data_IF_427826271146
#
_entry.id   IF_427826271146
#
_cell.length_a   1.000
_cell.length_b   1.000
_cell.length_c   1.000
_cell.angle_alpha   90.00
_cell.angle_beta   90.00
_cell.angle_gamma   90.00
#
_symmetry.space_group_name_H-M   'P 1'
#
loop_
_entity.id
_entity.type
_entity.pdbx_description
1 polymer ?
#
# COMPACT_ATOMS: atom_id res chain seq x y z
N UNK A 1 -20.03 -31.67 -6.66
CA UNK A 1 -20.83 -31.14 -7.68
C UNK A 1 -20.46 -30.22 -8.44
N UNK A 2 -20.53 -29.83 -9.59
CA UNK A 2 -20.48 -28.54 -10.12
C UNK A 2 -21.66 -27.80 -10.80
N UNK A 3 -21.60 -26.40 -10.99
CA UNK A 3 -22.26 -25.91 -11.43
C UNK A 3 -21.96 -24.99 -12.92
N UNK A 4 -22.76 -25.38 -14.40
CA UNK A 4 -22.46 -24.84 -15.16
C UNK A 4 -23.33 -23.60 -15.58
N UNK A 5 -22.46 -22.60 -15.58
CA UNK A 5 -22.54 -20.85 -15.90
C UNK A 5 -23.38 -20.87 -17.16
N UNK A 6 -22.90 -21.80 -18.23
CA UNK A 6 -23.09 -21.54 -19.44
C UNK A 6 -24.68 -22.54 -19.69
N UNK A 7 -25.22 -23.44 -19.14
CA UNK A 7 -26.12 -23.93 -19.34
C UNK A 7 -27.27 -24.36 -18.23
N UNK A 8 -26.73 -23.63 -17.33
CA UNK A 8 -27.31 -23.22 -16.23
C UNK A 8 -28.19 -24.41 -15.50
N UNK A 9 -26.87 -25.05 -15.64
CA UNK A 9 -27.55 -26.94 -14.55
C UNK A 9 -26.31 -26.81 -13.52
N UNK A 10 -26.89 -27.96 -12.38
CA UNK A 10 -25.48 -28.80 -12.27
C UNK A 10 -25.32 -30.15 -12.94
N UNK A 11 -24.18 -30.33 -12.86
CA UNK A 11 -23.56 -31.44 -13.69
C UNK A 11 -22.33 -32.28 -12.64
N UNK A 12 -22.21 -33.36 -12.64
CA UNK A 12 -21.29 -34.53 -11.99
C UNK A 12 -20.07 -33.95 -13.11
N UNK A 13 -18.65 -34.13 -12.00
CA UNK A 13 -17.42 -33.88 -12.46
C UNK A 13 -17.08 -32.49 -12.80
N UNK A 14 -15.93 -32.13 -13.52
CA UNK A 14 -15.35 -30.76 -13.68
C UNK A 14 -15.57 -30.30 -14.97
N UNK A 15 -16.13 -30.94 -16.36
CA UNK A 15 -16.64 -30.25 -17.04
C UNK A 15 -18.26 -30.85 -17.27
N UNK A 16 -18.98 -29.41 -18.25
CA UNK A 16 -20.23 -29.78 -18.50
C UNK A 16 -20.31 -30.74 -19.89
N UNK A 17 -21.25 -32.34 -19.46
CA UNK A 17 -21.42 -32.45 -20.74
C UNK A 17 -22.14 -32.32 -21.72
N UNK A 18 -22.55 -31.20 -21.53
CA UNK A 18 -23.64 -30.46 -22.90
C UNK A 18 -22.63 -29.58 -23.75
N UNK A 19 -21.67 -28.80 -22.93
CA UNK A 19 -21.23 -27.62 -23.51
C UNK A 19 -19.92 -27.81 -23.91
N UNK A 20 -18.65 -28.81 -22.60
CA UNK A 20 -17.77 -28.66 -22.57
C UNK A 20 -17.47 -27.46 -21.91
N UNK A 21 -17.77 -26.55 -21.40
CA UNK A 21 -17.32 -25.75 -20.40
C UNK A 21 -17.02 -26.57 -19.17
N UNK A 22 -15.64 -25.57 -18.50
CA UNK A 22 -15.33 -25.65 -17.08
C UNK A 22 -16.48 -25.60 -16.11
N UNK A 23 -17.19 -26.97 -14.94
CA UNK A 23 -17.36 -26.44 -13.97
C UNK A 23 -17.27 -25.37 -12.80
N UNK A 24 -17.96 -24.57 -12.24
CA UNK A 24 -17.60 -24.19 -10.93
C UNK A 24 -17.82 -25.18 -9.94
N UNK A 25 -16.58 -25.46 -9.12
CA UNK A 25 -16.99 -26.21 -8.21
C UNK A 25 -17.22 -25.42 -7.03
N UNK A 26 -17.82 -26.09 -5.71
CA UNK A 26 -18.06 -25.46 -4.43
C UNK A 26 -16.78 -25.67 -4.23
N UNK A 27 -15.96 -24.43 -3.35
CA UNK A 27 -15.12 -24.71 -2.54
C UNK A 27 -15.34 -25.54 -1.42
N UNK A 28 -14.07 -26.59 -1.09
CA UNK A 28 -14.78 -27.40 0.45
C UNK A 28 -14.02 -26.50 1.24
N UNK A 29 -14.11 -26.10 2.30
CA UNK A 29 -13.69 -24.74 3.28
C UNK A 29 -11.84 -25.68 3.74
N UNK A 30 -12.37 -26.91 4.16
CA UNK A 30 -11.08 -28.12 4.88
C UNK A 30 -9.94 -28.12 3.46
N UNK A 31 -9.79 -28.12 2.35
CA UNK A 31 -9.67 -28.42 1.34
C UNK A 31 -8.79 -27.11 0.52
N UNK A 32 -9.39 -26.03 1.61
CA UNK A 32 -8.12 -24.45 1.62
C UNK A 32 -7.31 -24.58 1.76
N UNK A 33 -6.15 -24.22 1.54
CA UNK A 33 -5.00 -24.22 2.15
C UNK A 33 -5.38 -23.12 2.34
N UNK A 34 -4.29 -23.68 4.25
CA UNK A 34 -4.36 -22.27 5.35
C UNK A 34 -4.12 -20.71 4.53
N UNK A 35 -4.66 -19.97 4.83
CA UNK A 35 -3.85 -18.62 4.10
C UNK A 35 -2.61 -18.06 5.10
N UNK A 36 -2.06 -18.21 4.59
CA UNK A 36 -0.60 -18.06 4.93
C UNK A 36 -0.56 -16.03 5.34
N UNK A 37 -1.77 -15.60 6.16
CA UNK A 37 -2.05 -14.91 6.65
C UNK A 37 -1.00 -13.85 7.59
N UNK A 38 0.34 -14.23 7.02
CA UNK A 38 1.53 -13.64 7.52
C UNK A 38 1.14 -12.53 7.91
N UNK A 39 0.68 -11.98 8.65
CA UNK A 39 1.17 -10.57 9.71
C UNK A 39 2.20 -9.93 9.26
N UNK A 40 2.48 -9.94 8.31
CA UNK A 40 4.49 -8.80 7.92
C UNK A 40 4.16 -7.51 7.79
N UNK A 41 5.14 -7.54 9.61
CA UNK A 41 4.95 -5.96 9.48
C UNK A 41 5.62 -4.87 7.82
N UNK A 42 5.87 -5.64 7.41
CA UNK A 42 7.40 -5.66 6.33
C UNK A 42 5.97 -5.84 5.05
N UNK A 43 5.34 -5.25 4.48
CA UNK A 43 4.57 -4.81 3.46
C UNK A 43 5.71 -3.94 2.47
N UNK A 44 6.70 -4.84 2.06
CA UNK A 44 6.90 -4.42 1.05
C UNK A 44 6.40 -4.21 -0.10
N UNK A 45 6.26 -2.85 -0.28
CA UNK A 45 5.67 -2.67 -2.08
C UNK A 45 6.89 -2.56 -2.66
N UNK A 46 6.68 -3.64 -3.80
CA UNK A 46 7.65 -3.66 -4.67
C UNK A 46 8.10 -2.28 -5.40
N UNK A 47 7.11 -1.12 -5.54
CA UNK A 47 7.40 -0.20 -6.11
C UNK A 47 8.18 0.54 -4.70
N UNK A 48 8.38 0.25 -3.32
CA UNK A 48 9.01 1.34 -2.37
C UNK A 48 10.34 1.62 -3.21
N UNK A 49 11.19 3.05 -3.06
CA UNK A 49 12.15 3.48 -3.47
C UNK A 49 13.03 3.20 -1.66
N UNK A 50 14.34 2.87 -2.04
CA UNK A 50 15.29 2.57 -0.41
C UNK A 50 15.57 3.94 0.03
N UNK A 51 15.64 4.03 0.96
CA UNK A 51 16.32 5.09 1.90
C UNK A 51 17.91 5.23 1.39
N UNK A 52 18.10 5.77 0.75
CA UNK A 52 19.87 6.40 0.75
C UNK A 52 20.55 6.11 1.72
N UNK A 53 21.65 5.21 1.42
CA UNK A 53 22.87 5.15 2.34
C UNK A 53 23.84 6.56 2.39
N UNK A 54 24.48 7.31 3.55
CA UNK A 54 25.19 7.90 3.30
C UNK A 54 26.71 7.38 3.27
N UNK A 55 27.87 8.05 3.35
CA UNK A 55 29.51 7.67 3.30
C UNK A 55 29.83 6.59 3.70
N UNK A 56 29.13 6.66 5.49
CA UNK A 56 29.55 5.73 6.19
C UNK A 56 28.94 4.47 6.07
N UNK A 57 27.96 4.76 5.05
CA UNK A 57 26.77 3.23 5.42
C UNK A 57 25.45 3.16 5.93
N UNK A 58 25.87 4.19 7.01
CA UNK A 58 24.54 4.23 7.78
C UNK A 58 23.57 4.87 6.87
N UNK A 59 22.06 4.87 7.36
CA UNK A 59 21.27 5.56 6.92
C UNK A 59 21.14 7.33 6.15
N UNK A 60 20.89 7.43 5.33
CA UNK A 60 21.16 9.18 5.72
C UNK A 60 20.38 9.84 6.53
N UNK A 61 20.52 11.09 6.84
CA UNK A 61 19.49 11.88 7.95
C UNK A 61 18.11 12.00 7.25
N UNK A 62 17.25 12.10 8.05
CA UNK A 62 16.06 12.52 7.57
C UNK A 62 15.85 13.97 7.98
N UNK A 63 15.40 14.82 7.41
CA UNK A 63 15.08 16.11 7.68
C UNK A 63 13.60 16.31 7.46
N UNK A 64 12.97 16.94 7.82
CA UNK A 64 11.62 17.55 8.09
C UNK A 64 10.91 18.54 6.76
N UNK A 65 10.49 17.72 6.21
CA UNK A 65 9.85 18.81 4.79
C UNK A 65 8.89 19.68 5.06
N UNK A 66 7.50 18.80 5.81
CA UNK A 66 6.37 20.00 5.92
C UNK A 66 5.43 18.91 6.76
N UNK A 67 4.13 19.54 7.53
CA UNK A 67 3.23 19.25 7.93
C UNK A 67 2.12 19.02 6.82
N UNK A 68 1.72 17.89 6.71
CA UNK A 68 0.34 17.94 5.87
C UNK A 68 -0.76 17.54 7.06
N UNK A 69 -2.21 17.95 6.05
CA UNK A 69 -3.51 17.30 6.57
C UNK A 69 -3.20 15.79 6.53
N UNK A 70 -4.06 15.38 7.79
CA UNK A 70 -4.44 13.78 7.32
C UNK A 70 -5.22 13.55 6.69
N UNK A 71 -5.26 13.58 5.62
CA UNK A 71 -6.46 13.09 4.79
C UNK A 71 -6.24 12.13 3.67
N UNK A 72 -6.88 10.75 3.03
CA UNK A 72 -6.01 10.23 2.31
C UNK A 72 -6.00 11.07 0.62
N UNK A 73 -7.08 12.23 0.48
CA UNK A 73 -7.31 12.90 -0.67
C UNK A 73 -6.10 13.52 -0.67
N UNK A 74 -5.13 14.06 0.32
CA UNK A 74 -3.70 14.65 0.26
C UNK A 74 -2.43 13.49 0.94
N UNK A 75 -2.58 13.16 1.52
CA UNK A 75 -1.59 11.66 1.64
C UNK A 75 -1.61 11.37 0.28
N UNK A 76 -2.22 10.30 -0.21
CA UNK A 76 -1.85 9.56 -1.16
C UNK A 76 -1.66 10.16 -2.67
N UNK A 77 -2.05 11.60 -3.10
CA UNK A 77 -1.47 12.47 -4.11
C UNK A 77 -0.31 12.64 -3.86
N UNK A 78 0.68 13.18 -2.55
CA UNK A 78 1.44 13.37 -2.23
C UNK A 78 2.72 12.67 -1.92
N UNK A 79 2.57 11.38 -1.66
CA UNK A 79 2.70 10.26 -1.97
C UNK A 79 3.38 9.72 -3.00
N UNK A 80 2.38 9.44 -3.95
CA UNK A 80 2.52 9.25 -5.55
C UNK A 80 3.04 9.72 -6.09
N UNK A 81 3.20 11.45 -5.66
CA UNK A 81 4.19 12.22 -6.33
C UNK A 81 5.67 11.91 -5.88
N UNK A 82 5.93 11.70 -4.60
CA UNK A 82 7.44 11.26 -4.22
C UNK A 82 7.53 10.35 -5.09
N UNK A 83 6.81 9.32 -5.08
CA UNK A 83 6.95 7.64 -5.68
C UNK A 83 7.77 7.93 -6.82
N UNK A 84 6.66 8.72 -7.53
CA UNK A 84 7.34 9.01 -9.22
C UNK A 84 8.15 9.52 -9.65
N UNK A 85 8.74 10.54 -8.59
CA UNK A 85 9.73 11.29 -8.47
C UNK A 85 11.05 10.23 -8.28
N UNK A 86 11.21 9.12 -7.69
CA UNK A 86 11.76 8.13 -6.92
C UNK A 86 12.48 8.62 -6.13
N UNK A 87 11.94 9.44 -4.57
CA UNK A 87 12.07 10.02 -3.76
C UNK A 87 11.45 9.46 -2.33
N UNK A 88 12.19 8.37 -1.66
CA UNK A 88 11.63 8.13 -0.63
C UNK A 88 11.31 8.92 0.55
N UNK A 89 10.14 8.42 1.19
CA UNK A 89 9.38 9.72 1.96
C UNK A 89 8.52 8.65 3.51
N UNK A 90 9.38 9.41 4.73
CA UNK A 90 8.77 8.56 5.62
C UNK A 90 7.72 9.29 6.26
N UNK A 91 6.72 8.79 6.84
CA UNK A 91 5.50 9.46 7.57
C UNK A 91 5.69 9.40 9.07
N UNK A 92 5.76 10.49 9.90
CA UNK A 92 5.81 10.08 11.23
C UNK A 92 4.10 11.26 11.41
N UNK A 93 3.55 10.58 12.72
CA UNK A 93 2.66 11.12 13.17
C UNK A 93 3.41 11.90 14.60
N UNK A 94 3.18 13.40 14.63
CA UNK A 94 3.57 13.68 15.75
C UNK A 94 2.32 14.03 17.39
N UNK A 95 3.25 14.02 18.32
CA UNK A 95 2.36 13.91 19.39
C UNK A 95 1.50 12.87 19.36
N UNK A 96 0.43 12.83 19.79
CA UNK A 96 -0.67 11.51 19.88
C UNK A 96 -1.20 11.40 18.81
N UNK A 97 -1.26 11.52 18.12
CA UNK A 97 -1.39 11.41 16.60
C UNK A 97 -1.42 10.46 15.79
N UNK A 98 -0.67 9.40 16.39
CA UNK A 98 -0.53 7.83 15.98
C UNK A 98 -1.98 7.13 16.13
N UNK A 99 -1.97 7.44 17.58
CA UNK A 99 -3.57 7.36 18.12
C UNK A 99 -4.57 7.73 17.68
N UNK A 100 -4.64 8.93 17.24
CA UNK A 100 -5.65 9.12 15.79
C UNK A 100 -5.92 8.23 14.89
N UNK A 101 -4.60 8.28 14.14
CA UNK A 101 -5.17 7.63 13.01
C UNK A 101 -5.36 6.11 13.16
N UNK A 102 -5.09 5.41 14.32
CA UNK A 102 -5.44 4.00 14.10
C UNK A 102 -7.00 4.00 14.73
N UNK A 103 -7.79 4.88 15.52
CA UNK A 103 -9.02 4.78 16.15
C UNK A 103 -10.11 5.49 15.27
N UNK A 104 -9.81 6.45 14.55
CA UNK A 104 -10.42 7.56 14.16
C UNK A 104 -9.93 7.35 12.24
N UNK A 105 -8.93 6.88 11.78
CA UNK A 105 -8.05 6.48 10.58
C UNK A 105 -7.91 8.05 10.02
N UNK A 106 -7.17 9.12 10.94
CA UNK A 106 -6.91 10.29 10.47
C UNK A 106 -6.55 10.48 11.79
N UNK A 107 -4.83 11.68 11.66
CA UNK A 107 -4.47 12.47 12.40
C UNK A 107 -5.01 13.59 13.10
N UNK A 108 -5.15 14.64 13.77
CA UNK A 108 -5.35 15.66 14.21
C UNK A 108 -4.47 16.96 14.27
N UNK A 109 -3.17 15.85 14.59
CA UNK A 109 -2.00 16.97 14.28
C UNK A 109 -1.67 17.15 13.13
N UNK A 110 -2.09 16.32 12.22
CA UNK A 110 -1.28 16.01 10.70
C UNK A 110 -0.32 14.54 10.99
N UNK A 111 0.05 14.94 9.76
CA UNK A 111 1.14 13.75 9.51
C UNK A 111 2.65 14.62 9.25
N UNK A 112 3.47 14.27 10.11
CA UNK A 112 4.90 14.95 9.43
C UNK A 112 5.84 14.65 8.06
N UNK A 113 5.88 14.77 7.07
CA UNK A 113 7.03 14.03 6.42
C UNK A 113 8.19 14.97 5.97
N UNK A 114 8.94 13.37 6.05
CA UNK A 114 10.66 13.27 6.06
C UNK A 114 11.49 12.98 4.69
N UNK A 115 12.60 13.45 4.50
CA UNK A 115 13.42 13.28 3.28
C UNK A 115 14.66 12.64 3.27
N UNK A 116 15.39 12.23 2.78
CA UNK A 116 16.77 12.09 2.97
C UNK A 116 17.27 13.55 2.07
N UNK A 117 18.49 14.15 3.29
CA UNK A 117 18.43 15.43 2.93
C UNK A 117 19.58 15.73 1.68
N UNK A 118 19.97 14.73 0.85
CA UNK A 118 20.15 15.06 -0.01
C UNK A 118 18.99 15.51 -1.04
N UNK A 119 17.89 15.17 -0.52
CA UNK A 119 16.86 15.27 -1.75
C UNK A 119 16.05 15.61 -1.46
N UNK A 120 16.29 16.82 -0.55
CA UNK A 120 15.56 18.09 0.49
C UNK A 120 14.78 19.04 -0.90
N UNK A 121 15.84 19.78 -1.24
CA UNK A 121 15.70 20.95 -2.22
C UNK A 121 14.51 20.25 -3.56
N UNK A 122 14.94 19.12 -4.20
CA UNK A 122 13.82 18.82 -4.69
C UNK A 122 12.67 18.32 -4.34
N UNK A 123 12.42 17.75 -3.31
CA UNK A 123 11.17 17.56 -2.58
C UNK A 123 10.53 18.51 -2.11
N UNK A 124 11.05 19.74 -1.96
CA UNK A 124 10.31 21.11 -2.06
C UNK A 124 9.85 21.64 -2.66
N UNK A 125 10.62 21.46 -3.90
CA UNK A 125 10.04 21.95 -5.41
C UNK A 125 8.53 21.00 -5.84
N UNK A 126 8.83 19.79 -5.38
CA UNK A 126 7.71 18.51 -5.81
C UNK A 126 6.07 19.12 -4.77
N UNK A 127 6.59 20.04 -3.74
CA UNK A 127 5.36 20.30 -2.77
C UNK A 127 4.67 21.81 -3.04
N UNK A 128 5.84 22.47 -3.56
CA UNK A 128 5.15 23.89 -4.63
C UNK A 128 4.49 23.80 -5.54
N UNK A 129 4.90 22.67 -6.89
CA UNK A 129 4.08 22.74 -8.09
C UNK A 129 3.15 22.54 -8.38
N UNK A 130 2.10 23.27 -7.59
CA UNK A 130 0.70 23.24 -7.79
C UNK A 130 0.11 24.66 -7.50
N UNK A 131 1.49 25.38 -7.83
CA UNK A 131 0.47 26.83 -8.32
C UNK A 131 0.64 27.19 -9.91
#
# INVERSE_FOLDING_TARGET
MGYCERCERECDGLTCPVCGGALLQEVDPEAMPPEEGGWSFSIHHPDEVPWPLGPDGEPEEAVRLSNLADFPSVQTVVQARFQAAGIPVLTRYPEGGGLGKVYLGFSGYGVDLYVPKSRESEARALLLHDE
#
